data_IF_241821839883
#
_entry.id   IF_241821839883
#
_cell.length_a   1.000
_cell.length_b   1.000
_cell.length_c   1.000
_cell.angle_alpha   90.00
_cell.angle_beta   90.00
_cell.angle_gamma   90.00
#
_symmetry.space_group_name_H-M   'P 1'
#
loop_
_entity.id
_entity.type
_entity.pdbx_description
1 polymer ?
#
# COMPACT_ATOMS: atom_id res chain seq x y z
N UNK A 1 9.44 0.15 5.88
CA UNK A 1 8.56 -0.15 4.36
C UNK A 1 7.90 1.11 4.29
N UNK A 2 7.73 1.14 2.94
CA UNK A 2 6.52 2.20 2.96
C UNK A 2 4.76 2.19 2.46
N UNK A 3 4.38 2.61 2.97
CA UNK A 3 2.63 2.50 2.59
C UNK A 3 2.58 2.61 1.17
N UNK A 4 2.54 1.61 0.10
CA UNK A 4 2.34 1.76 -1.04
C UNK A 4 0.53 2.19 -1.68
N UNK A 5 -0.48 1.43 -0.59
CA UNK A 5 -1.76 1.83 -0.93
C UNK A 5 -1.87 3.45 -0.53
N UNK A 6 -1.11 3.68 0.13
CA UNK A 6 -1.09 5.27 0.38
C UNK A 6 -0.88 6.21 -0.78
N UNK A 7 0.77 5.82 -1.17
CA UNK A 7 1.56 6.33 -2.38
C UNK A 7 0.41 6.48 -3.52
N UNK A 8 -0.09 5.15 -3.69
CA UNK A 8 -1.06 4.76 -5.04
C UNK A 8 -2.47 5.96 -5.23
N UNK A 9 -2.60 6.13 -3.76
CA UNK A 9 -3.86 7.04 -3.87
C UNK A 9 -3.76 8.28 -4.31
N UNK A 10 -2.52 8.87 -3.57
CA UNK A 10 -2.00 10.45 -3.79
C UNK A 10 -2.01 10.35 -5.62
N UNK A 11 -1.40 9.21 -6.15
CA UNK A 11 -0.88 9.56 -7.62
C UNK A 11 -2.63 9.17 -8.53
N UNK A 12 -3.45 8.57 -8.49
CA UNK A 12 -4.94 7.86 -8.64
C UNK A 12 -5.39 9.24 -8.48
N UNK A 13 -5.90 9.83 -6.86
CA UNK A 13 -6.61 10.98 -7.47
C UNK A 13 -5.69 11.96 -7.53
N UNK A 14 -4.79 12.40 -7.59
CA UNK A 14 -3.89 13.47 -8.35
C UNK A 14 -3.89 14.14 -7.39
N UNK A 15 -4.01 14.06 -5.88
CA UNK A 15 -3.94 14.91 -4.77
C UNK A 15 -2.58 14.74 -4.56
N UNK A 16 -2.50 16.47 -3.35
CA UNK A 16 -0.89 16.44 -2.71
C UNK A 16 -1.41 16.26 -1.17
N UNK A 17 0.03 16.16 -0.66
CA UNK A 17 0.18 15.56 0.69
C UNK A 17 -0.01 16.70 1.42
N UNK A 18 -0.29 17.83 1.45
CA UNK A 18 -0.69 18.94 1.76
C UNK A 18 -2.45 19.45 1.81
N UNK A 19 -3.20 18.97 0.52
CA UNK A 19 -4.33 18.89 0.63
C UNK A 19 -5.23 17.08 1.18
N UNK A 20 -4.29 16.56 1.24
CA UNK A 20 -4.68 15.16 2.45
C UNK A 20 -4.54 15.78 4.10
N UNK A 21 -3.41 16.23 4.27
CA UNK A 21 -3.29 16.85 5.56
C UNK A 21 -4.59 17.75 6.02
N UNK A 22 -4.86 18.62 5.54
CA UNK A 22 -5.98 19.57 5.89
C UNK A 22 -7.11 18.41 5.16
N UNK A 23 -7.23 17.77 4.83
CA UNK A 23 -9.09 17.13 4.38
C UNK A 23 -9.13 15.71 5.76
N UNK A 24 -7.64 15.02 5.57
CA UNK A 24 -8.22 14.18 7.41
C UNK A 24 -7.30 14.48 8.05
N UNK A 25 -7.39 15.96 8.53
CA UNK A 25 -6.38 16.11 9.49
C UNK A 25 -5.37 15.49 10.57
N UNK A 26 -4.40 15.10 9.06
CA UNK A 26 -3.57 14.50 10.12
C UNK A 26 -2.15 15.29 9.52
N UNK A 27 -1.04 15.73 10.37
CA UNK A 27 -0.43 16.59 10.93
C UNK A 27 0.68 16.23 9.16
N UNK A 28 1.16 17.03 8.12
CA UNK A 28 1.95 17.13 7.40
C UNK A 28 3.43 16.17 7.63
N UNK A 29 4.20 16.10 8.88
CA UNK A 29 4.90 15.92 9.00
C UNK A 29 4.96 13.95 9.11
N UNK A 30 3.75 14.25 9.85
CA UNK A 30 2.98 12.45 10.02
C UNK A 30 2.79 11.84 8.63
N UNK A 31 2.43 12.33 7.81
CA UNK A 31 1.98 11.67 6.16
C UNK A 31 3.02 11.64 5.76
N UNK A 32 4.07 12.27 5.68
CA UNK A 32 5.88 12.27 4.88
C UNK A 32 5.74 11.26 5.82
N UNK A 33 5.97 10.96 6.75
CA UNK A 33 6.46 9.99 7.50
C UNK A 33 5.95 7.96 7.02
N UNK A 34 5.02 8.43 6.91
CA UNK A 34 4.05 7.33 6.61
C UNK A 34 4.26 7.21 5.08
N UNK A 35 4.07 8.06 4.46
CA UNK A 35 4.87 8.11 2.91
C UNK A 35 5.86 7.18 2.52
N UNK A 36 6.66 7.61 3.39
CA UNK A 36 8.24 7.30 3.29
C UNK A 36 8.69 6.10 4.13
N UNK A 37 8.08 5.62 4.82
CA UNK A 37 7.83 4.61 5.83
C UNK A 37 8.64 4.77 7.01
N UNK A 38 8.76 5.92 7.01
CA UNK A 38 9.53 6.16 8.64
C UNK A 38 8.34 6.08 10.11
N UNK A 39 7.14 6.22 9.63
CA UNK A 39 5.75 6.66 10.61
C UNK A 39 5.27 5.42 10.02
N UNK A 40 4.81 4.41 11.14
CA UNK A 40 4.00 2.92 10.54
C UNK A 40 2.81 3.50 10.99
N UNK A 41 1.76 2.93 9.73
CA UNK A 41 0.05 3.63 9.85
C UNK A 41 -0.70 2.72 10.95
N UNK A 42 -1.05 3.88 11.97
CA UNK A 42 -1.65 3.82 12.90
C UNK A 42 -3.40 3.47 12.36
N UNK A 43 -4.00 2.54 13.13
CA UNK A 43 -5.70 2.51 12.86
C UNK A 43 -6.24 3.53 12.60
N UNK A 44 -6.09 4.84 13.74
CA UNK A 44 -6.51 6.07 13.59
C UNK A 44 -6.38 6.61 12.30
N UNK A 45 -5.06 6.73 11.88
CA UNK A 45 -4.69 7.58 10.64
C UNK A 45 -5.35 6.17 8.95
N UNK A 46 -5.15 5.46 9.44
CA UNK A 46 -5.95 4.29 8.42
C UNK A 46 -7.54 5.01 8.52
N UNK A 47 -8.39 4.97 9.42
CA UNK A 47 -9.57 5.61 9.49
C UNK A 47 -9.92 6.95 9.09
N UNK A 48 -8.95 8.45 9.09
CA UNK A 48 -8.87 9.48 8.85
C UNK A 48 -8.66 8.91 7.47
N UNK A 49 -7.60 8.74 6.43
CA UNK A 49 -7.37 8.35 5.52
C UNK A 49 -8.42 7.99 4.49
N UNK A 50 -8.87 6.55 5.35
CA UNK A 50 -10.18 6.18 4.59
C UNK A 50 -11.42 6.63 4.39
N UNK A 51 -11.75 7.64 5.25
CA UNK A 51 -12.53 8.87 5.12
C UNK A 51 -12.34 10.03 4.46
N UNK A 52 -11.39 10.33 4.03
CA UNK A 52 -10.60 11.14 2.70
C UNK A 52 -11.16 10.61 1.31
N UNK A 53 -10.29 9.53 1.43
CA UNK A 53 -10.24 8.63 -0.08
C UNK A 53 -11.24 8.08 -0.56
N UNK A 54 -12.37 7.48 0.85
CA UNK A 54 -13.82 7.41 0.22
C UNK A 54 -13.69 5.60 0.26
N UNK A 55 -13.02 5.07 0.77
CA UNK A 55 -12.18 3.68 0.73
C UNK A 55 -12.19 2.92 2.25
N UNK A 56 -12.30 1.83 2.12
CA UNK A 56 -11.87 0.90 3.75
C UNK A 56 -10.83 1.18 4.25
N UNK A 57 -10.51 1.17 5.66
CA UNK A 57 -9.31 1.41 6.27
C UNK A 57 -8.25 0.57 6.05
N UNK A 58 -8.83 -0.88 5.89
CA UNK A 58 -8.21 -2.30 5.92
C UNK A 58 -7.03 -2.01 4.69
N UNK A 59 -7.94 -1.08 3.70
CA UNK A 59 -6.80 -1.13 2.67
C UNK A 59 -5.37 -1.12 2.74
N UNK A 60 -5.19 0.08 3.49
CA UNK A 60 -3.44 0.47 4.55
C UNK A 60 -2.90 -0.73 4.91
N UNK A 61 -3.12 -1.51 4.95
CA UNK A 61 -3.07 -3.00 5.95
C UNK A 61 -2.67 -4.24 4.98
N UNK A 62 -3.39 -4.08 3.84
CA UNK A 62 -3.37 -5.06 2.80
C UNK A 62 -1.79 -5.83 2.42
N UNK A 63 -1.31 -4.80 2.22
CA UNK A 63 0.02 -5.01 2.00
C UNK A 63 1.00 -5.49 2.88
N UNK A 64 0.32 -5.61 4.65
CA UNK A 64 1.11 -6.12 5.73
C UNK A 64 0.80 -7.75 5.71
N UNK A 65 -0.74 -7.73 5.30
CA UNK A 65 -1.20 -9.13 4.82
C UNK A 65 -0.48 -9.79 4.08
N UNK A 66 0.53 -10.58 4.35
CA UNK A 66 1.44 -11.38 3.32
C UNK A 66 1.17 -11.71 2.36
N UNK A 67 2.23 -10.89 1.45
CA UNK A 67 2.33 -11.46 -0.21
C UNK A 67 3.11 -12.83 0.53
N UNK A 68 2.01 -13.97 0.24
CA UNK A 68 2.08 -14.85 -0.51
C UNK A 68 2.08 -14.92 -2.06
N UNK A 69 3.63 -15.24 -2.41
CA UNK A 69 3.84 -15.14 -3.93
C UNK A 69 3.35 -16.95 -4.40
N UNK A 70 1.71 -17.08 -4.30
CA UNK A 70 1.69 -18.09 -4.92
C UNK A 70 1.52 -17.59 -6.65
N UNK A 71 2.68 -17.87 -7.30
CA UNK A 71 2.88 -17.94 -8.60
C UNK A 71 2.75 -19.37 -8.98
N UNK A 72 1.60 -19.22 -9.39
CA UNK A 72 1.18 -20.65 -9.68
C UNK A 72 -0.07 -20.27 -10.68
N UNK A 73 0.69 -20.08 -12.40
CA UNK A 73 -0.28 -19.92 -13.12
C UNK A 73 0.62 -19.84 -14.36
N UNK A 74 0.42 -20.23 -15.42
CA UNK A 74 1.04 -20.21 -16.49
C UNK A 74 1.45 -18.77 -17.37
N UNK A 75 1.00 -17.77 -16.82
CA UNK A 75 0.75 -16.34 -17.41
C UNK A 75 1.07 -15.42 -16.42
N UNK A 76 1.79 -15.64 -15.63
CA UNK A 76 2.68 -14.59 -15.07
C UNK A 76 3.56 -13.61 -15.86
N UNK A 77 3.37 -12.21 -15.34
CA UNK A 77 4.07 -11.19 -16.32
C UNK A 77 5.09 -10.95 -15.87
N UNK A 78 5.40 -11.18 -14.42
CA UNK A 78 6.53 -11.16 -13.59
C UNK A 78 7.74 -11.57 -14.09
N UNK A 79 8.39 -10.84 -14.30
CA UNK A 79 9.84 -11.00 -14.99
C UNK A 79 11.39 -12.09 -13.91
N UNK A 80 10.54 -12.50 -13.37
CA UNK A 80 11.21 -14.04 -13.21
C UNK A 80 10.57 -15.61 -13.61
N UNK A 81 11.91 -15.90 -14.63
CA UNK A 81 11.99 -17.04 -15.24
C UNK A 81 11.07 -18.33 -14.89
N UNK A 82 10.57 -18.97 -15.60
CA UNK A 82 10.24 -20.39 -15.56
C UNK A 82 11.25 -21.67 -14.42
N UNK A 83 10.73 -21.46 -13.01
CA UNK A 83 10.73 -23.10 -12.37
C UNK A 83 10.33 -23.59 -12.59
N UNK A 84 10.67 -24.87 -13.66
CA UNK A 84 10.63 -25.83 -13.48
C UNK A 84 10.54 -26.66 -12.58
N UNK A 85 9.68 -27.22 -12.13
CA UNK A 85 9.91 -29.21 -10.78
C UNK A 85 10.42 -30.21 -11.56
N UNK A 86 11.20 -30.24 -11.32
CA UNK A 86 12.18 -31.15 -11.72
C UNK A 86 11.63 -32.65 -10.90
N UNK A 87 10.70 -33.35 -11.61
CA UNK A 87 10.79 -34.68 -10.67
C UNK A 87 11.75 -35.34 -11.23
N UNK A 88 12.82 -35.55 -9.68
CA UNK A 88 13.36 -36.97 -10.04
C UNK A 88 12.86 -38.08 -9.78
N UNK A 89 12.69 -39.22 -10.95
CA UNK A 89 12.43 -40.02 -10.55
C UNK A 89 13.39 -41.31 -9.85
#
# INVERSE_FOLDING_TARGET
MSNIPFKTLLLDQNVTIEEVSKGSEIPLEELRGIKDGKVKMTIQNAIKLGDFFNIPAEVFFLENASVNHNNIGEKSNSNSGYIGTYKND
#
